data_IF_384702694341
#
_entry.id   IF_384702694341
#
_cell.length_a   1.000
_cell.length_b   1.000
_cell.length_c   1.000
_cell.angle_alpha   90.00
_cell.angle_beta   90.00
_cell.angle_gamma   90.00
#
_symmetry.space_group_name_H-M   'P 1'
#
loop_
_entity.id
_entity.type
_entity.pdbx_description
1 polymer ?
#
# COMPACT_ATOMS: atom_id res chain seq x y z
N UNK A 1 -7.28 30.42 -48.56
CA UNK A 1 -7.37 31.55 -47.66
C UNK A 1 -6.61 31.63 -46.28
N UNK A 2 -5.60 32.17 -46.06
CA UNK A 2 -4.58 32.40 -44.67
C UNK A 2 -5.58 32.87 -43.81
N UNK A 3 -6.00 32.39 -42.44
CA UNK A 3 -6.03 33.25 -41.42
C UNK A 3 -5.54 32.24 -40.10
N UNK A 4 -4.46 32.67 -39.87
CA UNK A 4 -3.62 33.62 -38.60
C UNK A 4 -4.36 33.90 -37.51
N UNK A 5 -3.82 33.24 -36.37
CA UNK A 5 -3.71 33.53 -34.89
C UNK A 5 -4.77 33.79 -34.01
N UNK A 6 -5.03 32.91 -33.28
CA UNK A 6 -4.35 33.61 -31.68
C UNK A 6 -3.74 32.26 -31.04
N UNK A 7 -2.76 32.55 -30.75
CA UNK A 7 -1.53 31.81 -29.22
C UNK A 7 -2.95 32.20 -28.20
N UNK A 8 -3.13 31.81 -27.34
CA UNK A 8 -3.15 32.02 -26.43
C UNK A 8 -2.56 31.00 -25.12
N UNK A 9 -1.50 31.28 -24.82
CA UNK A 9 -0.31 30.62 -23.64
C UNK A 9 -1.00 31.07 -22.55
N UNK A 10 -1.38 30.07 -21.62
CA UNK A 10 -1.16 30.04 -20.45
C UNK A 10 -1.21 29.10 -19.15
N UNK A 11 0.57 29.78 -19.61
CA UNK A 11 1.43 29.23 -18.21
C UNK A 11 1.03 29.49 -17.08
N UNK A 12 0.43 28.31 -15.98
CA UNK A 12 0.35 28.56 -14.51
C UNK A 12 1.47 27.99 -14.22
N UNK A 13 2.39 28.90 -13.58
CA UNK A 13 3.24 28.61 -12.69
C UNK A 13 2.83 28.63 -11.14
N UNK A 14 2.99 27.26 -10.95
CA UNK A 14 2.72 27.16 -9.58
C UNK A 14 4.22 27.65 -8.46
N UNK A 15 3.92 28.06 -7.56
CA UNK A 15 5.13 28.55 -7.30
C UNK A 15 5.81 27.32 -5.88
N UNK A 16 6.83 27.26 -5.64
CA UNK A 16 7.89 26.19 -4.51
C UNK A 16 7.54 26.49 -3.15
N UNK A 17 6.84 26.04 -2.55
CA UNK A 17 6.93 25.92 -1.16
C UNK A 17 8.14 25.59 -0.89
N UNK A 18 9.10 26.54 -0.03
CA UNK A 18 9.93 26.30 0.84
C UNK A 18 9.90 25.28 2.11
N UNK A 19 10.11 23.94 2.06
CA UNK A 19 10.10 23.24 3.60
C UNK A 19 11.98 23.75 3.89
N UNK A 20 11.55 24.38 4.94
CA UNK A 20 12.84 24.89 6.35
C UNK A 20 13.21 23.58 7.24
N UNK A 21 14.32 23.86 7.30
CA UNK A 21 14.81 21.98 8.13
C UNK A 21 14.66 21.79 9.65
N UNK A 22 14.03 20.60 9.64
CA UNK A 22 14.41 19.90 10.74
C UNK A 22 15.37 18.90 11.08
N UNK A 23 16.64 19.43 11.35
CA UNK A 23 17.61 18.78 11.53
C UNK A 23 17.69 17.97 13.07
N UNK A 24 16.67 16.84 12.81
CA UNK A 24 16.82 15.25 13.81
C UNK A 24 18.02 14.83 14.27
N UNK A 25 18.60 14.94 15.26
CA UNK A 25 19.70 14.16 16.07
C UNK A 25 19.34 13.07 15.74
N UNK A 26 20.07 12.19 14.77
CA UNK A 26 19.89 10.54 14.68
C UNK A 26 20.92 9.89 15.44
N UNK A 27 21.48 9.31 16.24
CA UNK A 27 22.82 8.70 17.17
C UNK A 27 22.71 7.46 15.91
N UNK A 28 24.01 7.32 15.75
CA UNK A 28 24.66 5.91 15.10
C UNK A 28 24.17 4.80 15.88
N UNK A 29 23.58 3.83 15.04
CA UNK A 29 23.28 2.45 15.83
C UNK A 29 24.77 1.74 15.63
N UNK A 30 24.98 1.56 16.52
CA UNK A 30 26.32 0.50 16.63
C UNK A 30 25.54 -0.68 17.08
N UNK A 31 26.12 -1.26 16.28
CA UNK A 31 26.09 -2.89 15.91
C UNK A 31 26.25 -3.59 17.23
N UNK A 32 25.37 -4.61 17.61
CA UNK A 32 26.17 -6.08 18.52
C UNK A 32 25.42 -7.04 17.30
N UNK A 33 26.80 -8.09 17.10
CA UNK A 33 26.71 -9.03 16.22
C UNK A 33 25.81 -10.28 17.11
N UNK A 34 25.06 -11.28 16.85
CA UNK A 34 24.27 -11.62 17.61
C UNK A 34 23.42 -12.91 16.95
N UNK A 35 24.29 -14.08 15.97
CA UNK A 35 23.36 -14.91 15.81
C UNK A 35 22.57 -15.88 16.27
N UNK A 36 21.30 -15.81 16.34
CA UNK A 36 20.38 -16.10 17.58
C UNK A 36 19.10 -16.90 16.36
N UNK A 37 19.35 -18.21 16.10
CA UNK A 37 18.59 -19.03 14.93
C UNK A 37 17.78 -19.83 15.86
N UNK A 38 16.49 -20.06 16.02
CA UNK A 38 15.24 -20.56 16.56
C UNK A 38 15.10 -20.81 17.84
N UNK A 39 14.16 -19.95 18.24
CA UNK A 39 13.18 -19.85 19.44
C UNK A 39 11.95 -18.87 18.63
N UNK A 40 12.29 -18.15 18.26
CA UNK A 40 11.50 -16.65 17.45
C UNK A 40 10.53 -16.54 16.27
N UNK A 41 10.10 -17.94 16.04
CA UNK A 41 8.89 -17.95 14.80
C UNK A 41 7.80 -18.49 15.41
N UNK A 42 7.42 -18.82 16.86
CA UNK A 42 5.88 -18.73 17.30
C UNK A 42 5.97 -17.61 17.69
N UNK A 43 6.70 -17.12 18.50
CA UNK A 43 6.81 -15.65 18.92
C UNK A 43 6.48 -14.17 17.58
N UNK A 44 6.89 -14.51 16.59
CA UNK A 44 6.75 -13.30 15.80
C UNK A 44 5.12 -13.52 14.80
N UNK A 45 4.73 -14.71 15.08
CA UNK A 45 3.64 -15.27 14.62
C UNK A 45 2.12 -14.29 15.71
N UNK A 46 2.46 -14.25 16.66
CA UNK A 46 1.81 -13.77 17.51
C UNK A 46 1.70 -12.21 17.69
N UNK A 47 2.91 -12.18 17.09
CA UNK A 47 3.16 -10.13 17.26
C UNK A 47 2.08 -9.32 16.03
N UNK A 48 1.52 -8.61 16.74
CA UNK A 48 0.94 -7.05 16.27
C UNK A 48 1.37 -6.38 15.49
N UNK A 49 0.57 -5.82 13.87
CA UNK A 49 1.26 -5.49 13.10
C UNK A 49 -0.34 -4.30 12.78
N UNK A 50 0.29 -3.31 12.83
CA UNK A 50 -0.69 -1.96 12.41
C UNK A 50 -0.39 -1.68 10.98
N UNK A 51 -1.37 -2.00 10.28
CA UNK A 51 -1.80 -1.23 8.64
C UNK A 51 -2.51 -0.25 8.50
N UNK A 52 -1.84 0.39 7.27
CA UNK A 52 -2.71 2.02 7.30
C UNK A 52 -3.70 1.09 5.98
N UNK A 53 -4.55 1.07 5.98
CA UNK A 53 -5.76 0.79 4.69
C UNK A 53 -6.37 2.10 3.59
N UNK A 54 -6.42 1.84 2.68
CA UNK A 54 -7.23 3.10 1.94
C UNK A 54 -8.69 2.71 2.07
N UNK A 55 -9.69 3.85 1.73
CA UNK A 55 -10.84 4.23 2.21
C UNK A 55 -11.37 3.17 1.39
N UNK A 56 -12.22 2.10 2.22
CA UNK A 56 -13.21 1.24 1.16
C UNK A 56 -13.79 2.12 -0.21
N UNK A 57 -14.60 3.35 0.04
CA UNK A 57 -15.19 3.81 -0.73
C UNK A 57 -15.05 5.12 -0.85
N UNK A 58 -14.47 5.98 -2.22
CA UNK A 58 -14.10 7.29 -1.97
C UNK A 58 -13.09 7.94 -1.22
N UNK A 59 -13.28 9.27 -1.71
CA UNK A 59 -12.58 10.12 -0.58
C UNK A 59 -12.68 10.73 0.77
N UNK A 60 -13.85 10.92 1.00
CA UNK A 60 -14.89 11.54 1.75
C UNK A 60 -14.46 10.49 3.00
N UNK A 61 -14.43 9.28 3.09
CA UNK A 61 -13.75 8.26 4.34
C UNK A 61 -12.34 8.24 4.18
N UNK A 62 -12.03 9.06 5.30
CA UNK A 62 -10.14 8.57 4.97
C UNK A 62 -9.63 7.18 5.40
N UNK A 63 -9.10 6.82 5.11
CA UNK A 63 -7.81 5.61 5.23
C UNK A 63 -8.08 5.34 7.04
N UNK A 64 -8.20 4.12 7.10
CA UNK A 64 -8.30 3.42 8.34
C UNK A 64 -7.10 2.62 8.92
N UNK A 65 -6.70 2.64 10.00
CA UNK A 65 -5.65 1.90 10.58
C UNK A 65 -6.19 0.71 11.14
N UNK A 66 -5.48 -0.95 11.04
CA UNK A 66 -6.09 -1.60 11.54
C UNK A 66 -5.00 -2.90 11.99
N UNK A 67 -4.56 -2.99 13.25
CA UNK A 67 -4.10 -3.88 14.22
C UNK A 67 -4.35 -5.39 14.19
N UNK A 68 -3.80 -5.82 13.75
CA UNK A 68 -4.14 -7.45 13.57
C UNK A 68 -2.43 -8.36 13.89
N UNK A 69 -2.62 -9.72 14.34
CA UNK A 69 -1.48 -10.62 14.59
C UNK A 69 -0.91 -10.75 12.94
N UNK A 70 0.16 -11.14 13.33
CA UNK A 70 1.03 -11.62 11.90
C UNK A 70 0.27 -12.79 11.54
N UNK A 71 -0.30 -13.82 12.59
CA UNK A 71 -0.79 -15.36 12.22
C UNK A 71 -2.10 -14.60 11.09
N UNK A 72 -2.94 -13.60 11.78
CA UNK A 72 -4.25 -13.35 11.08
C UNK A 72 -4.10 -12.36 9.66
N UNK A 73 -3.12 -11.49 9.69
CA UNK A 73 -2.71 -11.26 8.42
C UNK A 73 -2.11 -12.48 7.30
N UNK A 74 -1.35 -13.40 7.60
CA UNK A 74 -1.60 -14.53 6.88
C UNK A 74 -2.40 -15.30 6.48
N UNK A 75 -2.91 -15.59 7.32
CA UNK A 75 -4.57 -16.04 7.02
C UNK A 75 -5.86 -15.40 5.84
N UNK A 76 -5.59 -14.07 5.94
CA UNK A 76 -6.18 -12.63 5.25
C UNK A 76 -5.76 -13.04 3.69
N UNK A 77 -4.43 -13.17 3.75
CA UNK A 77 -3.13 -13.14 2.46
C UNK A 77 -3.81 -14.48 1.76
N UNK A 78 -3.95 -15.83 2.59
CA UNK A 78 -4.10 -16.43 1.55
C UNK A 78 -5.75 -17.13 1.28
N UNK A 79 -6.34 -16.47 2.25
CA UNK A 79 -7.38 -16.55 1.83
C UNK A 79 -8.52 -15.59 0.26
N UNK A 80 -7.60 -14.70 0.25
CA UNK A 80 -7.63 -13.47 -0.96
C UNK A 80 -7.48 -13.95 -2.01
N UNK A 81 -6.35 -15.19 -2.00
CA UNK A 81 -5.43 -16.23 -3.09
C UNK A 81 -6.45 -16.82 -3.63
N UNK A 82 -6.69 -17.51 -2.49
CA UNK A 82 -7.81 -19.05 -2.70
C UNK A 82 -9.02 -18.22 -3.53
N UNK A 83 -9.63 -17.18 -3.49
CA UNK A 83 -10.71 -16.75 -3.23
C UNK A 83 -9.90 -16.44 -5.15
N UNK A 84 -9.60 -15.50 -5.16
CA UNK A 84 -8.75 -15.29 -6.49
C UNK A 84 -8.57 -16.53 -7.59
N UNK A 85 -7.82 -17.26 -6.61
CA UNK A 85 -7.41 -18.93 -7.80
C UNK A 85 -8.75 -19.43 -8.15
N UNK A 86 -10.05 -19.42 -7.30
CA UNK A 86 -11.23 -19.99 -7.56
C UNK A 86 -11.48 -19.33 -8.63
N UNK A 87 -12.03 -17.89 -8.53
CA UNK A 87 -12.59 -16.86 -9.64
C UNK A 87 -11.94 -17.44 -10.80
N UNK A 88 -10.57 -17.47 -11.10
CA UNK A 88 -9.74 -17.46 -12.49
C UNK A 88 -10.16 -18.79 -12.67
N UNK A 89 -10.26 -19.59 -12.15
CA UNK A 89 -10.26 -21.36 -12.29
C UNK A 89 -12.18 -21.00 -13.15
N UNK A 90 -12.73 -20.51 -12.08
CA UNK A 90 -14.26 -20.88 -12.00
C UNK A 90 -14.15 -20.30 -13.88
N UNK A 91 -13.54 -19.15 -14.78
CA UNK A 91 -13.98 -18.68 -15.62
C UNK A 91 -13.23 -19.17 -16.80
N UNK A 92 -11.87 -20.26 -16.89
CA UNK A 92 -11.01 -20.58 -17.46
C UNK A 92 -11.03 -21.37 -18.28
N UNK A 93 -12.70 -22.11 -17.81
CA UNK A 93 -13.34 -23.63 -18.66
C UNK A 93 -14.33 -23.37 -19.60
N UNK A 94 -15.18 -22.44 -19.54
CA UNK A 94 -16.48 -22.82 -20.61
C UNK A 94 -17.39 -21.25 -20.32
N UNK A 95 -17.29 -20.47 -20.45
CA UNK A 95 -18.60 -19.26 -20.44
C UNK A 95 -19.10 -19.02 -19.07
N UNK A 96 -18.36 -17.73 -19.11
CA UNK A 96 -19.17 -16.80 -17.95
C UNK A 96 -19.78 -15.92 -18.72
N UNK A 97 -21.30 -15.76 -19.11
CA UNK A 97 -21.83 -14.75 -19.65
C UNK A 97 -22.29 -15.86 -20.76
N UNK A 98 -24.00 -15.50 -20.79
CA UNK A 98 -24.92 -14.39 -20.16
C UNK A 98 -26.60 -15.45 -20.52
N UNK A 99 -27.17 -14.84 -19.77
CA UNK A 99 -28.71 -14.98 -20.25
C UNK A 99 -29.08 -13.63 -21.17
#
# INVERSE_FOLDING_TARGET
MRWSHMVFAAALTVPLAAYAQGTANTPSPTNPPGTAVSQDQTSDLDQVICKRLPPPTGTRIGGHTVCQTKKQWLELEQSSQDTLQKAESSCGGRGCGGN
#
